data_IF_324616720966
#
_entry.id   IF_324616720966
#
_cell.length_a   1.000
_cell.length_b   1.000
_cell.length_c   1.000
_cell.angle_alpha   90.00
_cell.angle_beta   90.00
_cell.angle_gamma   90.00
#
_symmetry.space_group_name_H-M   'P 1'
#
loop_
_entity.id
_entity.type
_entity.pdbx_description
1 polymer ?
#
# COMPACT_ATOMS: atom_id res chain seq x y z
N UNK A 1 14.77 6.36 4.45
CA UNK A 1 15.59 5.10 4.12
C UNK A 1 16.48 5.23 4.16
N UNK A 2 17.50 6.66 4.54
CA UNK A 2 19.23 6.41 4.75
C UNK A 2 19.52 6.13 5.99
N UNK A 3 18.27 5.73 7.12
CA UNK A 3 18.97 5.02 8.23
C UNK A 3 19.04 3.54 8.30
N UNK A 4 18.43 2.95 7.12
CA UNK A 4 18.74 1.94 6.90
C UNK A 4 19.70 1.47 5.64
N UNK A 5 20.29 2.26 5.37
CA UNK A 5 21.26 2.21 4.17
C UNK A 5 22.52 2.45 5.06
N UNK A 6 22.29 3.30 6.05
CA UNK A 6 23.76 3.12 6.74
C UNK A 6 23.53 2.38 7.86
N UNK A 7 22.91 1.07 8.27
CA UNK A 7 23.07 -0.14 9.34
C UNK A 7 22.87 0.58 10.32
N UNK A 8 22.28 2.17 10.21
CA UNK A 8 21.90 2.58 11.86
C UNK A 8 20.19 1.83 12.37
N UNK A 9 19.61 1.66 11.34
CA UNK A 9 18.20 1.36 12.15
C UNK A 9 17.93 -0.14 12.32
N UNK A 10 17.17 -0.17 13.89
CA UNK A 10 17.21 -1.45 14.55
C UNK A 10 15.80 -2.52 14.10
N UNK A 11 15.29 -1.97 12.83
CA UNK A 11 14.18 -2.68 12.44
C UNK A 11 14.36 -4.01 11.53
N UNK A 12 13.37 -4.83 11.90
CA UNK A 12 12.64 -6.11 11.17
C UNK A 12 12.62 -6.05 9.75
N UNK A 13 11.38 -5.17 9.98
CA UNK A 13 10.15 -5.42 8.90
C UNK A 13 9.77 -3.37 8.86
N UNK A 14 9.59 -3.43 7.82
CA UNK A 14 8.94 -2.04 7.26
C UNK A 14 7.87 -2.04 6.67
N UNK A 15 7.25 -1.29 7.11
CA UNK A 15 5.44 -0.79 6.16
C UNK A 15 5.50 0.25 6.07
N UNK A 16 5.56 0.62 4.39
CA UNK A 16 5.06 1.98 4.07
C UNK A 16 3.71 2.40 3.45
N UNK A 17 3.82 3.73 3.76
CA UNK A 17 2.20 4.26 3.59
C UNK A 17 2.75 5.24 2.47
N UNK A 18 2.52 5.67 1.48
CA UNK A 18 1.94 6.70 0.69
C UNK A 18 1.23 8.12 1.23
N UNK A 19 0.36 7.82 2.13
CA UNK A 19 -0.75 8.87 2.05
C UNK A 19 -0.08 9.06 3.96
N UNK A 20 -0.24 10.18 4.29
CA UNK A 20 0.07 10.61 5.81
C UNK A 20 -1.82 10.10 6.67
N UNK A 21 -1.42 9.14 7.30
CA UNK A 21 -2.68 8.54 8.12
C UNK A 21 -3.07 7.40 7.24
N UNK A 22 -2.33 6.55 6.26
CA UNK A 22 -2.80 5.48 6.19
C UNK A 22 -4.33 5.52 4.91
N UNK A 23 -5.01 4.45 4.67
CA UNK A 23 -5.70 4.60 3.25
C UNK A 23 -7.13 4.87 3.99
N UNK A 24 -7.43 5.52 4.88
CA UNK A 24 -8.58 6.65 5.63
C UNK A 24 -8.34 7.61 5.44
N UNK A 25 -7.29 7.97 5.18
CA UNK A 25 -6.69 9.75 4.64
C UNK A 25 -6.17 9.78 2.84
N UNK A 26 -6.50 8.42 2.16
CA UNK A 26 -6.17 9.19 0.97
C UNK A 26 -6.54 9.90 0.37
N UNK A 27 -6.25 10.00 -0.79
CA UNK A 27 -7.00 11.70 -1.84
C UNK A 27 -7.81 10.84 -2.24
N UNK A 28 -8.79 10.18 -2.42
CA UNK A 28 -10.23 9.89 -2.93
C UNK A 28 -11.23 9.64 -1.73
N UNK A 29 -10.59 9.80 -0.30
CA UNK A 29 -11.89 10.20 0.41
C UNK A 29 -12.29 11.60 0.64
N UNK A 30 -13.19 11.80 1.51
CA UNK A 30 -14.25 13.25 1.62
C UNK A 30 -13.29 14.00 1.89
N UNK A 31 -12.79 15.25 1.86
CA UNK A 31 -12.34 16.10 1.94
C UNK A 31 -12.42 16.72 3.95
N UNK A 32 -11.14 16.31 4.60
CA UNK A 32 -11.20 16.28 6.05
C UNK A 32 -11.23 17.85 6.56
N UNK A 33 -11.30 19.25 5.26
CA UNK A 33 -10.91 20.53 5.74
C UNK A 33 -9.17 20.21 6.83
N UNK A 34 -8.26 19.82 6.80
CA UNK A 34 -7.06 19.69 8.04
C UNK A 34 -7.56 19.14 8.85
N UNK A 35 -8.92 18.91 9.33
CA UNK A 35 -9.22 18.46 10.42
C UNK A 35 -8.63 16.83 11.01
N UNK A 36 -7.62 16.12 11.01
CA UNK A 36 -7.25 14.45 11.76
C UNK A 36 -7.77 14.21 12.56
N UNK A 37 -8.74 14.77 13.06
CA UNK A 37 -9.79 14.00 14.18
C UNK A 37 -10.84 13.54 13.71
N UNK A 38 -11.33 14.05 12.37
CA UNK A 38 -11.92 13.27 11.62
C UNK A 38 -11.56 11.86 10.82
N UNK A 39 -10.22 12.10 10.32
CA UNK A 39 -9.40 10.99 10.20
C UNK A 39 -9.21 9.96 11.33
N UNK A 40 -9.22 10.12 12.56
CA UNK A 40 -9.24 9.01 13.55
C UNK A 40 -10.50 8.76 14.18
N UNK A 41 -11.96 8.84 13.77
CA UNK A 41 -12.87 8.71 13.55
C UNK A 41 -12.95 7.29 12.72
N UNK A 42 -12.62 8.10 11.25
CA UNK A 42 -12.64 6.67 10.58
C UNK A 42 -12.41 5.56 11.07
N UNK A 43 -10.90 5.78 11.28
CA UNK A 43 -10.10 4.57 11.87
C UNK A 43 -10.76 3.86 13.02
N UNK A 44 -11.41 4.50 14.01
CA UNK A 44 -11.78 3.97 15.27
C UNK A 44 -13.50 3.48 14.43
N UNK A 45 -14.48 4.01 13.78
CA UNK A 45 -15.46 2.95 13.31
C UNK A 45 -15.04 1.93 12.56
N UNK A 46 -13.85 1.58 11.64
CA UNK A 46 -13.10 0.23 11.04
C UNK A 46 -12.80 -0.54 12.33
N UNK A 47 -11.96 -0.15 13.33
CA UNK A 47 -11.35 -1.17 14.14
C UNK A 47 -12.71 -1.70 14.90
N UNK A 48 -13.82 -0.76 15.22
CA UNK A 48 -14.75 -1.51 16.10
C UNK A 48 -15.43 -2.46 15.56
N UNK A 49 -15.66 -1.99 14.23
CA UNK A 49 -16.47 -3.06 13.24
C UNK A 49 -15.57 -4.27 12.84
N UNK A 50 -13.97 -4.10 13.17
CA UNK A 50 -13.68 -5.78 12.79
C UNK A 50 -13.15 -6.03 13.82
N UNK A 51 -13.11 -5.89 15.21
CA UNK A 51 -12.59 -5.62 16.54
C UNK A 51 -14.19 -6.83 17.06
N UNK A 52 -15.48 -6.26 16.58
CA UNK A 52 -16.65 -7.41 16.97
C UNK A 52 -16.84 -8.65 16.32
N UNK A 53 -16.10 -8.88 15.34
CA UNK A 53 -16.08 -9.93 14.68
C UNK A 53 -15.55 -11.70 15.31
N UNK A 54 -16.90 -12.54 14.79
CA UNK A 54 -16.20 -13.58 15.31
C UNK A 54 -15.01 -14.36 14.55
N UNK A 55 -15.16 -14.17 13.34
CA UNK A 55 -14.44 -14.34 12.74
C UNK A 55 -13.43 -13.65 11.30
N UNK A 56 -12.25 -13.32 12.17
CA UNK A 56 -11.35 -12.20 12.54
C UNK A 56 -9.89 -12.60 11.75
N UNK A 57 -9.46 -13.54 12.22
CA UNK A 57 -8.37 -14.53 11.66
C UNK A 57 -8.34 -14.99 10.06
N UNK A 58 -7.63 -14.51 9.30
CA UNK A 58 -7.58 -14.94 7.80
C UNK A 58 -7.69 -16.58 7.81
N UNK A 59 -6.81 -17.53 8.48
CA UNK A 59 -6.86 -18.90 8.65
C UNK A 59 -7.83 -19.52 8.91
N UNK A 60 -8.69 -19.12 9.73
CA UNK A 60 -9.47 -19.49 10.45
C UNK A 60 -11.27 -19.35 9.94
N UNK A 61 -10.84 -18.64 8.75
CA UNK A 61 -11.96 -18.21 7.87
C UNK A 61 -12.39 -19.01 6.66
N UNK A 62 -13.47 -19.82 6.55
CA UNK A 62 -14.07 -21.34 5.88
C UNK A 62 -13.69 -21.17 4.66
N UNK A 63 -14.09 -19.80 3.74
CA UNK A 63 -13.93 -19.40 2.61
C UNK A 63 -12.72 -19.35 2.14
N UNK A 64 -11.50 -19.04 3.32
CA UNK A 64 -10.24 -18.79 2.55
C UNK A 64 -9.36 -20.67 2.37
N UNK A 65 -10.19 -21.41 4.00
CA UNK A 65 -9.62 -22.74 3.80
C UNK A 65 -9.89 -23.58 2.64
N UNK A 66 -11.57 -23.16 2.13
CA UNK A 66 -11.65 -24.26 1.40
C UNK A 66 -11.44 -23.53 -0.02
N UNK A 67 -10.59 -22.13 -0.46
CA UNK A 67 -10.17 -22.03 -1.37
C UNK A 67 -8.40 -22.42 -1.23
N UNK A 68 -7.92 -22.44 -0.17
CA UNK A 68 -7.03 -23.08 -0.44
C UNK A 68 -6.41 -24.42 -0.73
N UNK A 69 -7.73 -25.57 -0.10
CA UNK A 69 -8.13 -26.70 -0.25
C UNK A 69 -8.34 -27.51 -1.60
N UNK A 70 -8.93 -26.58 -2.03
CA UNK A 70 -9.62 -27.13 -3.18
C UNK A 70 -9.02 -26.56 -4.87
N UNK A 71 -8.35 -25.13 -4.80
CA UNK A 71 -7.80 -24.91 -5.57
C UNK A 71 -6.07 -24.36 -5.21
N UNK A 72 -5.91 -22.98 -4.40
CA UNK A 72 -4.62 -23.16 -4.18
C UNK A 72 -3.32 -24.39 -3.81
N UNK A 73 -3.84 -24.75 -3.06
CA UNK A 73 -2.89 -26.51 -2.31
C UNK A 73 -2.54 -25.27 -1.04
N UNK A 74 -1.37 -25.55 -0.64
CA UNK A 74 -0.44 -24.89 0.51
C UNK A 74 -0.02 -23.36 0.24
N UNK A 75 -0.08 -22.59 1.14
CA UNK A 75 0.79 -20.74 1.23
C UNK A 75 2.45 -21.89 0.41
N UNK A 76 2.08 -20.54 0.06
CA UNK A 76 3.80 -20.87 -1.02
C UNK A 76 3.73 -21.72 -2.09
N UNK A 77 2.74 -22.97 -2.52
CA UNK A 77 2.64 -23.24 -3.34
C UNK A 77 2.93 -23.12 -4.89
N UNK A 78 3.12 -23.77 -5.81
CA UNK A 78 3.29 -23.30 -7.07
C UNK A 78 2.05 -22.34 -7.74
N UNK A 79 0.80 -22.84 -7.71
CA UNK A 79 -0.62 -22.18 -7.36
C UNK A 79 -0.53 -21.13 -6.68
N UNK A 80 0.05 -20.62 -5.85
CA UNK A 80 -0.77 -19.63 -4.96
C UNK A 80 0.48 -18.94 -5.26
N UNK A 81 2.01 -19.20 -5.62
CA UNK A 81 3.06 -18.16 -5.99
C UNK A 81 2.63 -17.30 -6.92
N UNK A 82 1.96 -18.14 -8.37
CA UNK A 82 1.23 -17.98 -9.34
C UNK A 82 0.16 -16.63 -9.40
N UNK A 83 -0.55 -17.17 -8.51
CA UNK A 83 -1.95 -16.04 -8.60
C UNK A 83 -1.56 -15.10 -7.31
N UNK A 84 -1.24 -15.13 -6.65
CA UNK A 84 -0.79 -14.18 -5.11
C UNK A 84 0.20 -13.52 -4.91
N UNK A 85 1.22 -14.07 -5.67
CA UNK A 85 2.58 -12.94 -5.64
C UNK A 85 2.79 -12.78 -7.14
N UNK A 86 3.96 -11.72 -6.69
CA UNK A 86 4.22 -10.75 -8.06
C UNK A 86 6.37 -10.49 -8.20
N UNK A 87 6.33 -9.72 -8.73
CA UNK A 87 8.16 -9.16 -8.74
C UNK A 87 7.47 -7.65 -9.26
N UNK A 88 8.80 -7.16 -8.87
CA UNK A 88 9.17 -5.41 -9.19
C UNK A 88 10.22 -5.82 -10.04
N UNK A 89 10.24 -4.24 -10.98
CA UNK A 89 11.18 -4.45 -11.83
C UNK A 89 11.45 -3.10 -12.00
N UNK A 90 12.54 -2.29 -12.45
CA UNK A 90 13.18 -0.79 -12.42
C UNK A 90 12.11 -0.36 -13.62
N UNK A 91 11.48 1.00 -12.55
CA UNK A 91 10.79 2.02 -13.48
C UNK A 91 11.47 3.15 -13.82
N UNK A 92 12.66 3.34 -13.52
CA UNK A 92 13.64 4.52 -14.04
C UNK A 92 13.02 4.61 -14.71
N UNK A 93 13.58 4.30 -16.17
CA UNK A 93 13.76 4.45 -17.28
C UNK A 93 12.35 4.67 -17.65
N UNK A 94 11.03 4.91 -17.37
CA UNK A 94 9.78 4.89 -18.53
C UNK A 94 9.78 6.43 -17.82
N UNK A 95 10.04 7.06 -16.66
CA UNK A 95 9.99 8.50 -16.76
C UNK A 95 11.01 9.17 -17.46
N UNK A 96 12.14 8.84 -18.41
CA UNK A 96 13.32 9.48 -18.52
C UNK A 96 13.20 9.83 -19.78
N UNK A 97 12.35 8.84 -20.79
CA UNK A 97 12.07 9.23 -22.09
C UNK A 97 10.57 10.22 -22.34
N UNK A 98 10.11 10.41 -21.45
CA UNK A 98 8.57 11.21 -20.99
C UNK A 98 9.08 12.72 -21.15
N UNK A 99 10.45 13.00 -20.79
CA UNK A 99 10.77 14.32 -20.73
C UNK A 99 11.08 15.54 -21.84
N UNK A 100 12.46 14.52 -22.88
CA UNK A 100 12.72 15.10 -24.14
C UNK A 100 11.77 15.40 -25.42
N UNK A 101 10.67 14.98 -25.53
CA UNK A 101 9.32 15.11 -26.48
C UNK A 101 8.60 16.04 -25.46
N UNK A 102 8.53 16.57 -24.20
CA UNK A 102 7.33 17.46 -23.49
C UNK A 102 8.45 19.17 -23.72
N UNK A 103 7.70 19.75 -25.17
CA UNK A 103 7.98 20.96 -24.41
C UNK A 103 7.30 22.27 -23.36
N UNK A 104 7.37 21.33 -22.31
CA UNK A 104 6.36 21.98 -21.44
C UNK A 104 7.70 22.40 -20.67
N UNK A 105 8.49 21.76 -20.39
CA UNK A 105 9.80 22.03 -19.54
C UNK A 105 10.54 23.15 -19.71
N UNK A 106 10.01 23.81 -21.21
CA UNK A 106 11.10 25.63 -21.68
C UNK A 106 10.15 26.88 -21.25
N UNK A 107 9.72 26.04 -20.33
CA UNK A 107 8.59 28.13 -19.98
C UNK A 107 8.73 28.16 -18.37
N UNK A 108 9.61 27.29 -17.72
CA UNK A 108 9.72 27.57 -15.78
C UNK A 108 10.99 28.29 -15.57
N UNK A 109 11.40 28.76 -16.69
CA UNK A 109 12.72 29.92 -16.13
C UNK A 109 13.04 31.20 -16.93
N UNK A 110 11.27 31.82 -17.14
CA UNK A 110 10.55 33.16 -17.28
C UNK A 110 10.14 33.47 -16.49
N UNK A 111 10.74 33.92 -15.57
CA UNK A 111 10.29 35.53 -14.37
C UNK A 111 9.75 34.68 -13.53
N UNK A 112 9.66 34.62 -12.11
CA UNK A 112 9.83 35.46 -11.50
C UNK A 112 10.85 35.83 -10.29
#
# INVERSE_FOLDING_TARGET
MDEVANGNSKYHIIEIMACPGGCVAGGGQPYHHGDYDIVKKRAAGLYNIDGSKELRKSHKNPAIVALYNEFLGEPYSEAAHKYLHTHYFDKSVVYEDTCNECTCAKEADATI
#
